data_IF_391948514762
#
_entry.id   IF_391948514762
#
_cell.length_a   1.000
_cell.length_b   1.000
_cell.length_c   1.000
_cell.angle_alpha   90.00
_cell.angle_beta   90.00
_cell.angle_gamma   90.00
#
_symmetry.space_group_name_H-M   'P 1'
#
loop_
_entity.id
_entity.type
_entity.pdbx_description
1 polymer ?
#
# COMPACT_ATOMS: atom_id res chain seq x y z
N UNK A 1 17.26 -1.90 15.38
CA UNK A 1 15.69 -2.13 15.41
C UNK A 1 15.56 -2.79 14.50
N UNK A 2 15.31 -4.15 14.69
CA UNK A 2 14.54 -4.78 13.28
C UNK A 2 12.79 -4.18 13.75
N UNK A 3 12.56 -3.62 12.72
CA UNK A 3 11.46 -2.68 13.09
C UNK A 3 10.46 -3.12 13.76
N UNK A 4 9.65 -2.23 14.37
CA UNK A 4 8.29 -2.78 15.41
C UNK A 4 7.63 -3.14 14.19
N UNK A 5 6.86 -4.16 14.03
CA UNK A 5 6.20 -4.68 13.13
C UNK A 5 4.61 -4.74 13.33
N UNK A 6 4.41 -4.79 14.72
CA UNK A 6 3.06 -4.94 15.50
C UNK A 6 2.03 -3.39 15.28
N UNK A 7 2.43 -2.51 14.27
CA UNK A 7 1.65 -1.34 14.23
C UNK A 7 1.21 -1.63 12.62
N UNK A 8 1.47 -2.28 11.83
CA UNK A 8 1.39 -2.81 10.34
C UNK A 8 -0.32 -3.17 10.02
N UNK A 9 -1.00 -4.22 11.29
CA UNK A 9 -2.35 -3.88 11.21
C UNK A 9 -3.03 -2.81 11.20
N UNK A 10 -2.55 -1.73 11.54
CA UNK A 10 -3.18 -0.42 12.19
C UNK A 10 -2.74 0.19 10.84
N UNK A 11 -1.87 0.30 10.43
CA UNK A 11 -1.58 0.92 8.71
C UNK A 11 -2.61 0.64 7.89
N UNK A 12 -2.26 -1.13 7.52
CA UNK A 12 -3.30 -1.82 7.09
C UNK A 12 -4.51 -1.23 6.70
N UNK A 13 -5.36 -1.52 7.83
CA UNK A 13 -6.81 -1.24 8.00
C UNK A 13 -6.92 0.52 7.14
N UNK A 14 -5.93 0.93 7.07
CA UNK A 14 -6.24 2.88 6.61
C UNK A 14 -5.52 3.03 5.52
N UNK A 15 -4.78 2.20 5.18
CA UNK A 15 -3.90 2.23 3.90
C UNK A 15 -5.12 2.46 2.39
N UNK A 16 -6.44 2.26 2.53
CA UNK A 16 -7.50 2.78 1.54
C UNK A 16 -7.24 4.39 0.99
N UNK A 17 -6.70 4.81 2.83
CA UNK A 17 -6.97 6.29 1.96
C UNK A 17 -5.90 7.09 1.41
N UNK A 18 -4.87 6.24 1.41
CA UNK A 18 -3.63 6.74 0.93
C UNK A 18 -3.32 6.55 -0.69
N UNK A 19 -3.97 5.21 -0.53
CA UNK A 19 -3.45 4.80 -2.09
C UNK A 19 -4.26 5.70 -3.07
N UNK A 20 -5.89 6.51 -3.17
CA UNK A 20 -5.83 7.58 -3.87
C UNK A 20 -4.84 8.74 -4.00
N UNK A 21 -4.06 9.61 -2.85
CA UNK A 21 -3.45 9.83 -2.69
C UNK A 21 -2.32 9.72 -3.14
N UNK A 22 -1.70 8.64 -3.78
CA UNK A 22 -0.36 8.01 -4.17
C UNK A 22 -0.96 8.68 -5.63
N UNK A 23 -1.81 8.56 -6.06
CA UNK A 23 -2.36 8.25 -7.56
C UNK A 23 -2.26 9.75 -8.14
N UNK A 24 -3.00 10.57 -7.23
CA UNK A 24 -2.55 12.32 -7.02
C UNK A 24 -1.43 12.85 -6.84
N UNK A 25 -0.55 12.19 -6.49
CA UNK A 25 1.03 12.61 -5.87
C UNK A 25 1.67 12.50 -7.62
N UNK A 26 1.52 11.02 -8.05
CA UNK A 26 1.97 10.66 -9.33
C UNK A 26 1.43 11.41 -10.84
N UNK A 27 0.18 11.87 -10.77
CA UNK A 27 -0.17 12.81 -11.59
C UNK A 27 0.10 14.50 -11.72
N UNK A 28 0.67 14.56 -9.98
CA UNK A 28 1.34 16.26 -10.19
C UNK A 28 2.64 15.41 -10.33
N UNK A 29 3.52 14.70 -10.38
CA UNK A 29 4.52 14.80 -10.77
C UNK A 29 5.03 14.27 -12.31
N UNK A 30 3.60 13.96 -13.00
CA UNK A 30 3.55 13.66 -14.44
C UNK A 30 3.74 15.17 -14.98
N UNK A 31 2.77 16.14 -14.22
CA UNK A 31 2.08 17.34 -15.13
C UNK A 31 3.48 18.33 -14.88
N UNK A 32 4.33 18.23 -13.70
CA UNK A 32 5.98 18.95 -13.40
C UNK A 32 6.95 18.39 -14.67
N UNK A 33 6.51 17.24 -15.03
CA UNK A 33 7.67 16.47 -16.20
C UNK A 33 8.91 16.14 -14.76
N UNK A 34 8.24 15.52 -14.04
CA UNK A 34 9.14 14.38 -12.95
C UNK A 34 8.53 13.00 -12.83
N UNK A 35 9.68 12.74 -12.09
CA UNK A 35 9.52 10.72 -12.20
C UNK A 35 8.28 10.62 -11.23
N UNK A 36 7.29 9.95 -12.16
CA UNK A 36 5.91 9.01 -11.18
C UNK A 36 5.88 7.96 -10.87
N UNK A 37 6.53 7.26 -10.93
CA UNK A 37 7.23 5.72 -10.62
C UNK A 37 7.13 5.37 -9.27
N UNK A 38 7.69 5.73 -8.63
CA UNK A 38 7.61 5.69 -7.11
C UNK A 38 6.03 5.75 -5.99
N UNK A 39 5.75 7.03 -6.73
CA UNK A 39 3.83 7.01 -6.24
C UNK A 39 3.10 6.13 -6.93
N UNK A 40 3.47 5.95 -8.09
CA UNK A 40 2.51 4.36 -8.83
C UNK A 40 2.84 3.14 -8.15
N UNK A 41 3.82 2.95 -7.76
CA UNK A 41 4.30 1.67 -7.27
C UNK A 41 3.46 1.86 -5.67
N UNK A 42 4.10 2.78 -4.83
CA UNK A 42 3.44 3.03 -2.89
C UNK A 42 1.69 2.76 -3.55
N UNK A 43 0.72 3.47 -4.49
CA UNK A 43 -0.39 3.37 -4.75
C UNK A 43 -0.47 1.85 -5.10
N UNK A 44 -0.10 0.94 -5.72
CA UNK A 44 0.00 -0.32 -6.15
C UNK A 44 -0.04 -1.32 -5.22
N UNK A 45 0.90 -1.09 -3.43
CA UNK A 45 1.29 -1.69 -2.74
C UNK A 45 -0.06 -1.90 -1.78
N UNK A 46 -0.33 -0.33 -1.60
CA UNK A 46 -1.26 0.14 -0.62
C UNK A 46 -2.94 -0.31 -1.15
N UNK A 47 -3.12 -0.58 -2.40
CA UNK A 47 -4.25 -1.26 -2.80
C UNK A 47 -4.67 -2.79 -2.63
N UNK A 48 -3.43 -3.13 -2.01
CA UNK A 48 -3.17 -5.12 -1.68
C UNK A 48 -3.98 -4.73 -0.65
N UNK A 49 -4.28 -3.66 0.21
CA UNK A 49 -4.89 -3.41 1.13
C UNK A 49 -6.15 -3.25 1.80
N UNK A 50 -7.17 -2.70 0.04
CA UNK A 50 -8.25 -2.15 -0.04
C UNK A 50 -9.25 -2.85 0.87
N UNK A 51 -9.36 -4.75 0.61
CA UNK A 51 -10.13 -5.43 1.83
C UNK A 51 -9.78 -4.80 3.12
N UNK A 52 -8.75 -4.62 3.67
CA UNK A 52 -8.79 -4.81 5.19
C UNK A 52 -9.10 -3.49 5.45
N UNK A 53 -9.66 -2.62 4.71
CA UNK A 53 -10.33 -1.71 5.75
C UNK A 53 -11.18 -1.58 6.78
N UNK A 54 -11.29 -0.74 7.60
CA UNK A 54 -11.03 -0.95 9.46
C UNK A 54 -10.86 -1.91 10.09
N UNK A 55 -10.41 -3.41 9.51
CA UNK A 55 -10.26 -4.55 10.14
C UNK A 55 -8.81 -4.66 10.57
N UNK A 56 -8.89 -4.14 12.12
CA UNK A 56 -7.42 -3.07 13.04
C UNK A 56 -7.19 -4.39 14.06
N UNK A 57 -7.75 -5.66 13.54
CA UNK A 57 -7.79 -6.62 14.42
C UNK A 57 -6.66 -8.01 13.44
N UNK A 58 -6.64 -7.54 12.17
CA UNK A 58 -5.82 -8.60 11.33
C UNK A 58 -4.41 -9.21 12.02
N UNK A 59 -4.60 -10.67 11.90
CA UNK A 59 -3.08 -11.08 12.28
C UNK A 59 -2.32 -10.49 11.22
N UNK A 60 -0.70 -10.20 11.82
CA UNK A 60 0.60 -9.81 11.42
C UNK A 60 0.88 -10.48 10.02
N UNK A 61 0.64 -11.74 10.17
CA UNK A 61 0.76 -12.74 9.17
C UNK A 61 0.02 -12.71 7.85
N UNK A 62 -1.77 -12.22 8.53
CA UNK A 62 -2.58 -11.73 7.03
C UNK A 62 -2.21 -10.93 6.77
N UNK A 63 -1.85 -9.22 7.21
CA UNK A 63 -1.54 -8.30 6.78
C UNK A 63 -0.20 -8.41 5.72
N UNK A 64 0.68 -9.17 5.94
CA UNK A 64 1.99 -9.73 4.90
C UNK A 64 1.66 -10.62 3.76
N UNK A 65 0.53 -11.29 4.29
CA UNK A 65 0.00 -12.36 3.02
C UNK A 65 -0.76 -11.70 2.21
N UNK A 66 -1.58 -10.30 2.62
CA UNK A 66 -2.22 -9.77 1.59
C UNK A 66 -0.98 -8.79 0.75
N UNK A 67 -0.01 -8.49 1.24
CA UNK A 67 0.60 -7.50 -0.07
C UNK A 67 1.28 -8.72 -1.06
N UNK A 68 1.31 -10.16 -1.15
CA UNK A 68 1.88 -10.96 -1.87
C UNK A 68 0.89 -10.09 -3.33
N UNK A 69 1.78 -10.28 -4.49
CA UNK A 69 1.12 -10.34 -6.09
C UNK A 69 0.64 -11.43 -6.45
N UNK A 70 -0.39 -11.93 -6.38
CA UNK A 70 0.27 -13.47 -7.08
C UNK A 70 0.95 -13.31 -7.89
N UNK A 71 1.72 -14.73 -8.02
CA UNK A 71 2.92 -14.77 -8.84
C UNK A 71 2.74 -15.19 -10.41
N UNK A 72 2.88 -14.06 -10.81
CA UNK A 72 2.74 -13.70 -12.59
C UNK A 72 4.26 -14.71 -12.59
N UNK A 73 3.37 -15.81 -12.63
CA UNK A 73 4.07 -17.24 -13.79
C UNK A 73 4.14 -16.52 -14.95
N UNK A 74 5.37 -15.36 -16.11
CA UNK A 74 5.71 -15.30 -17.07
C UNK A 74 6.81 -16.35 -17.09
#
# INVERSE_FOLDING_TARGET
>A
MLAEVDYLPSLAARAWRWAPEMEEIAATLRSAGLPPALAEAGATVLRHWTADKDRFDLPLEEVLAHLHAPDDLD
#
